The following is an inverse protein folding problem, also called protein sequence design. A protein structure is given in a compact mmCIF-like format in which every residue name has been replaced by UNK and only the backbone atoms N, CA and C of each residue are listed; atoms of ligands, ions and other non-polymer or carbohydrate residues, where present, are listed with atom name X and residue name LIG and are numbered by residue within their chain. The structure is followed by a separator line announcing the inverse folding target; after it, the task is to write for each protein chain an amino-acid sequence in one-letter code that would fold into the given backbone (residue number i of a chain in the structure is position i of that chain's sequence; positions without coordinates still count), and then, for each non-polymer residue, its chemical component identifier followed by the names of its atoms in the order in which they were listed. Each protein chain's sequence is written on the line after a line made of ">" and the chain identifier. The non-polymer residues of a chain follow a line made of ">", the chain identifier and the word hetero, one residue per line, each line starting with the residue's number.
data_IF_814957703320
#
_entry.id   IF_814957703320
#
_cell.length_a   1.000
_cell.length_b   1.000
_cell.length_c   1.000
_cell.angle_alpha   90.00
_cell.angle_beta   90.00
_cell.angle_gamma   90.00
#
_symmetry.space_group_name_H-M   'P 1'
#
loop_
_entity.id
_entity.type
_entity.pdbx_description
1 polymer ?
#
# COMPACT_ATOMS: atom_id res chain seq x y z
N UNK A 1 -2.04 -18.38 -18.11
CA UNK A 1 -1.81 -17.18 -17.32
C UNK A 1 -0.42 -16.88 -16.49
N UNK A 2 0.17 -15.97 -16.92
CA UNK A 2 1.49 -15.81 -15.92
C UNK A 2 1.35 -14.39 -15.63
N UNK A 3 2.16 -14.85 -13.89
CA UNK A 3 2.31 -13.82 -13.66
C UNK A 3 3.48 -13.02 -13.07
N UNK A 4 3.81 -11.28 -13.27
CA UNK A 4 2.76 -10.59 -13.01
C UNK A 4 2.40 -10.52 -14.76
N UNK A 5 0.56 -10.43 -14.88
CA UNK A 5 -0.26 -10.42 -16.18
C UNK A 5 -0.07 -8.67 -16.84
N UNK A 6 -0.08 -9.15 -18.03
CA UNK A 6 0.30 -7.25 -18.55
C UNK A 6 -0.82 -6.00 -17.90
N UNK A 7 -1.85 -6.81 -17.03
CA UNK A 7 -3.16 -5.48 -16.64
C UNK A 7 -2.50 -5.54 -15.07
N UNK A 8 -1.75 -6.20 -14.70
CA UNK A 8 -0.97 -5.72 -13.26
C UNK A 8 0.05 -5.32 -13.40
N UNK A 9 0.76 -5.47 -14.44
CA UNK A 9 1.97 -4.50 -14.22
C UNK A 9 1.79 -3.22 -15.12
N UNK A 10 0.63 -2.98 -15.39
CA UNK A 10 -0.10 -1.22 -16.03
C UNK A 10 -0.58 -0.85 -14.49
N UNK A 11 -1.77 -1.37 -13.88
CA UNK A 11 -1.56 -1.15 -12.46
C UNK A 11 -0.54 -0.86 -11.62
N UNK A 12 0.03 -1.62 -11.31
CA UNK A 12 1.36 -1.39 -10.55
C UNK A 12 2.03 -0.38 -11.13
N UNK A 13 2.31 0.10 -12.38
CA UNK A 13 2.70 1.78 -12.65
C UNK A 13 2.28 2.56 -12.14
N UNK A 14 0.57 2.70 -12.07
CA UNK A 14 -0.04 4.01 -12.22
C UNK A 14 -0.12 3.64 -10.57
N UNK A 15 0.27 2.79 -9.45
CA UNK A 15 0.25 2.82 -8.06
C UNK A 15 1.31 3.36 -7.88
N UNK A 16 2.61 3.09 -8.22
CA UNK A 16 3.99 3.24 -8.38
C UNK A 16 4.07 4.32 -8.40
N UNK A 17 3.35 5.11 -9.49
CA UNK A 17 4.15 7.10 -9.93
C UNK A 17 2.89 7.55 -9.45
N UNK A 18 1.90 7.19 -8.78
CA UNK A 18 1.03 8.09 -8.34
C UNK A 18 0.86 8.16 -6.27
N UNK A 19 1.12 6.91 -6.46
CA UNK A 19 0.91 6.99 -4.99
C UNK A 19 1.86 6.02 -3.59
N UNK A 20 3.27 5.75 -4.59
CA UNK A 20 4.23 5.47 -3.97
C UNK A 20 4.07 4.15 -3.17
N UNK A 21 3.17 3.11 -3.77
CA UNK A 21 3.20 1.59 -3.95
C UNK A 21 3.17 0.90 -4.88
N UNK A 22 4.05 -0.12 -4.43
CA UNK A 22 3.91 -1.35 -5.28
C UNK A 22 3.05 -2.52 -5.39
N UNK A 23 1.86 -2.67 -6.41
CA UNK A 23 0.97 -4.14 -5.87
C UNK A 23 1.49 -5.28 -6.02
N UNK A 24 2.75 -5.27 -6.87
CA UNK A 24 3.53 -6.71 -7.18
C UNK A 24 4.43 -7.31 -6.24
N UNK A 25 5.03 -6.15 -5.43
CA UNK A 25 5.40 -6.38 -4.21
C UNK A 25 4.60 -6.71 -2.90
N UNK A 26 3.35 -5.82 -2.74
CA UNK A 26 2.55 -6.21 -1.85
C UNK A 26 2.09 -8.08 -2.35
N UNK A 27 1.76 -8.42 -3.40
CA UNK A 27 1.67 -10.33 -3.77
C UNK A 27 2.95 -10.74 -3.50
N UNK A 28 4.06 -10.22 -3.69
CA UNK A 28 5.14 -10.96 -3.70
C UNK A 28 5.55 -11.56 -1.92
N UNK A 29 5.38 -10.28 -0.93
CA UNK A 29 5.61 -10.75 0.08
C UNK A 29 3.98 -11.29 0.21
N UNK A 30 2.95 -11.24 0.34
CA UNK A 30 1.89 -12.57 0.43
C UNK A 30 2.68 -13.12 0.06
N UNK A 31 3.34 -13.97 -1.32
CA UNK A 31 3.54 -15.35 -1.35
C UNK A 31 4.58 -15.76 -0.64
N UNK A 32 5.57 -14.58 0.49
CA UNK A 32 6.91 -15.23 1.17
C UNK A 32 5.98 -15.29 2.70
N UNK A 33 5.89 -14.73 3.05
CA UNK A 33 5.16 -14.43 4.83
C UNK A 33 3.61 -14.64 4.95
N UNK A 34 2.52 -14.74 3.53
CA UNK A 34 1.22 -15.07 4.02
C UNK A 34 0.25 -13.82 3.99
N UNK A 35 -0.69 -14.46 3.87
CA UNK A 35 -1.64 -13.25 3.95
C UNK A 35 -1.89 -12.37 5.55
N UNK A 36 -1.82 -13.02 6.43
CA UNK A 36 -2.41 -12.63 7.69
C UNK A 36 -0.86 -11.79 8.32
N UNK A 37 0.65 -12.78 8.13
CA UNK A 37 1.61 -11.60 8.49
C UNK A 37 1.74 -10.29 7.70
N UNK A 38 1.04 -10.37 6.57
CA UNK A 38 1.21 -9.17 5.31
C UNK A 38 0.09 -8.15 5.91
N UNK A 39 -0.79 -8.50 6.72
CA UNK A 39 -1.98 -7.50 7.06
C UNK A 39 -1.67 -6.99 8.37
N UNK A 40 -0.61 -7.83 9.00
CA UNK A 40 -0.43 -6.97 10.37
C UNK A 40 1.03 -6.15 9.86
N UNK A 41 1.72 -6.20 8.89
CA UNK A 41 2.76 -4.94 8.75
C UNK A 41 2.21 -3.93 8.29
N UNK A 42 1.16 -4.25 7.24
CA UNK A 42 0.60 -2.95 6.28
C UNK A 42 -0.38 -2.08 7.53
N UNK A 43 -1.17 -2.83 8.91
CA UNK A 43 -1.30 -1.99 9.69
C UNK A 43 -0.82 -1.19 10.49
N UNK A 44 0.65 -1.60 10.47
CA UNK A 44 1.55 -0.46 10.72
C UNK A 44 1.74 0.72 10.07
N UNK A 45 2.43 -0.01 8.66
CA UNK A 45 2.66 1.09 7.80
C UNK A 45 1.37 2.20 7.24
N UNK A 46 0.27 1.61 7.47
CA UNK A 46 -1.01 2.61 7.12
C UNK A 46 -1.45 3.09 8.05
N UNK A 47 -0.89 3.42 9.33
CA UNK A 47 -1.54 4.11 10.64
C UNK A 47 -0.80 5.49 10.61
N UNK A 48 -1.45 6.51 10.71
CA UNK A 48 -1.75 7.83 10.93
C UNK A 48 -0.92 8.43 11.85
N UNK A 49 0.68 8.62 12.23
CA UNK A 49 1.38 9.14 13.04
C UNK A 49 0.97 9.88 14.06
N UNK A 50 0.05 11.01 13.80
CA UNK A 50 -0.32 11.72 14.47
C UNK A 50 -1.73 11.26 15.09
N UNK A 51 -2.84 10.82 14.50
CA UNK A 51 -4.40 10.73 14.99
C UNK A 51 -4.17 8.85 14.86
N UNK A 52 -3.50 7.85 14.70
CA UNK A 52 -3.76 6.67 14.51
C UNK A 52 -5.23 5.91 13.26
N UNK A 53 -5.67 6.90 13.32
CA UNK A 53 -6.25 6.01 12.05
C UNK A 53 -5.94 5.78 10.91
N UNK A 54 -6.53 5.07 10.11
CA UNK A 54 -6.01 4.06 8.80
C UNK A 54 -5.96 5.65 7.64
N UNK A 55 -4.33 5.59 7.30
CA UNK A 55 -4.68 6.18 5.88
C UNK A 55 -4.86 5.63 4.38
N UNK A 56 -5.52 6.96 3.81
CA UNK A 56 -6.17 6.10 2.33
C UNK A 56 -4.99 6.16 1.36
N UNK A 57 -4.32 4.97 0.76
CA UNK A 57 -3.29 5.07 0.08
C UNK A 57 -3.47 6.04 -1.66
N UNK A 58 -4.52 7.08 -1.86
CA UNK A 58 -4.91 7.88 -2.80
C UNK A 58 -5.10 9.46 -2.36
N UNK A 59 -4.70 9.50 -1.36
CA UNK A 59 -4.64 10.84 -0.55
C UNK A 59 -3.17 11.02 0.13
N UNK A 60 -2.63 12.47 0.00
CA UNK A 60 -1.07 12.47 0.67
C UNK A 60 -1.15 13.16 1.86
N UNK A 61 -2.64 13.55 2.97
CA UNK A 61 -2.83 13.88 3.97
C UNK A 61 -3.55 13.00 4.46
N UNK A 62 -3.95 12.87 6.32
CA UNK A 62 -4.91 12.15 6.79
C UNK A 62 -6.09 12.84 7.00
N UNK A 63 -7.14 11.59 6.20
CA UNK A 63 -8.58 11.81 6.14
C UNK A 63 -9.38 12.89 7.27
N UNK A 64 -8.66 12.16 8.47
CA UNK A 64 -9.06 12.26 9.92
C UNK A 64 -8.35 14.02 10.61
N UNK A 65 -7.72 14.40 10.64
CA UNK A 65 -6.57 15.23 11.46
C UNK A 65 -5.74 15.69 9.87
N UNK A 66 -5.87 16.33 8.78
CA UNK A 66 -5.25 16.67 7.52
C UNK A 66 -3.57 16.91 7.53
N UNK A 67 -3.04 16.06 8.20
CA UNK A 67 -1.57 15.58 8.53
C UNK A 67 -0.81 14.87 6.95
N UNK A 68 -0.06 15.38 6.50
CA UNK A 68 0.86 14.95 5.84
C UNK A 68 1.35 13.45 6.14
N UNK A 69 1.41 12.59 5.10
CA UNK A 69 1.89 11.00 5.77
C UNK A 69 3.57 11.12 5.44
N UNK A 70 3.69 10.41 6.26
CA UNK A 70 5.01 10.10 6.33
C UNK A 70 5.93 8.61 6.21
N UNK A 71 4.96 8.37 5.30
CA UNK A 71 4.93 6.81 4.66
C UNK A 71 6.33 6.74 3.54
#
# INVERSE_FOLDING_TARGET
>A
MKFPCRRIKDLDKRYRTKYGVSLIENLNTIKEIGLTQFVELEKGKWKCSNCGQLLCVHRDTCINCGILKAI
#
